data_IF_864721208833
#
_entry.id   IF_864721208833
#
_cell.length_a   1.000
_cell.length_b   1.000
_cell.length_c   1.000
_cell.angle_alpha   90.00
_cell.angle_beta   90.00
_cell.angle_gamma   90.00
#
_symmetry.space_group_name_H-M   'P 1'
#
loop_
_entity.id
_entity.type
_entity.pdbx_description
1 polymer ?
#
# COMPACT_ATOMS: atom_id res chain seq x y z
N UNK A 1 -19.11 -2.97 0.14
CA UNK A 1 -17.97 -2.07 0.66
C UNK A 1 -17.46 -1.28 -0.26
N UNK A 2 -17.25 0.11 -0.01
CA UNK A 2 -17.18 1.22 -1.41
C UNK A 2 -15.66 1.26 -1.47
N UNK A 3 -15.47 1.43 -3.09
CA UNK A 3 -14.28 1.14 -3.26
C UNK A 3 -13.08 2.33 -2.78
N UNK A 4 -12.17 2.32 -2.75
CA UNK A 4 -11.12 3.76 -2.30
C UNK A 4 -11.26 4.03 -0.58
N UNK A 5 -12.25 3.47 -0.28
CA UNK A 5 -12.32 3.83 1.14
C UNK A 5 -11.12 2.75 2.54
N UNK A 6 -10.43 3.34 3.57
CA UNK A 6 -10.11 3.06 4.49
C UNK A 6 -10.62 1.62 5.12
N UNK A 7 -11.67 1.23 5.01
CA UNK A 7 -12.37 -0.27 5.24
C UNK A 7 -11.64 -0.58 4.11
N UNK A 8 -12.17 -0.64 3.03
CA UNK A 8 -11.68 -1.70 1.51
C UNK A 8 -10.30 -1.81 1.63
N UNK A 9 -9.47 -0.92 1.48
CA UNK A 9 -7.67 -1.23 1.54
C UNK A 9 -7.21 -1.96 2.55
N UNK A 10 -7.81 -1.62 3.74
CA UNK A 10 -6.93 -2.95 4.41
C UNK A 10 -7.03 -4.32 4.41
N UNK A 11 -7.67 -4.75 3.46
CA UNK A 11 -6.98 -6.22 2.40
C UNK A 11 -6.27 -5.94 1.45
N UNK A 12 -5.72 -4.90 1.34
CA UNK A 12 -4.34 -4.92 0.31
C UNK A 12 -3.07 -4.80 1.13
N UNK A 13 -3.73 -4.44 2.65
CA UNK A 13 -2.48 -4.60 3.45
C UNK A 13 -1.61 -5.62 4.57
N UNK A 14 -0.85 -5.93 4.28
CA UNK A 14 -0.34 -7.10 5.16
C UNK A 14 -0.26 -6.41 7.05
N UNK A 15 -1.30 -6.82 7.75
CA UNK A 15 -1.09 -6.32 9.41
C UNK A 15 -0.04 -6.69 9.97
N UNK A 16 1.00 -8.08 9.38
CA UNK A 16 1.92 -7.84 10.04
C UNK A 16 3.28 -6.94 9.91
N UNK A 17 2.81 -6.33 8.53
CA UNK A 17 4.08 -5.50 8.07
C UNK A 17 3.86 -3.81 8.36
N UNK A 18 2.60 -3.72 9.79
CA UNK A 18 2.29 -2.28 10.36
C UNK A 18 3.32 -2.65 12.05
N UNK A 19 3.53 -1.17 12.27
CA UNK A 19 3.20 0.60 11.77
C UNK A 19 4.50 -0.08 10.78
N UNK A 20 3.93 0.96 9.78
CA UNK A 20 5.17 1.42 8.65
C UNK A 20 6.44 1.94 9.58
N UNK A 21 7.44 1.99 9.15
CA UNK A 21 8.83 2.32 9.37
C UNK A 21 8.62 4.17 9.08
N UNK A 22 8.01 5.11 8.45
CA UNK A 22 8.63 6.22 7.99
C UNK A 22 8.16 6.91 8.95
N UNK A 23 8.94 8.06 8.84
CA UNK A 23 8.70 9.09 10.22
C UNK A 23 7.13 9.39 10.13
N UNK A 24 7.07 10.51 11.21
CA UNK A 24 5.48 10.95 11.15
C UNK A 24 5.68 11.83 10.40
N UNK A 25 4.68 12.17 9.56
CA UNK A 25 4.23 13.29 8.10
C UNK A 25 5.20 12.80 7.55
N UNK A 26 6.32 11.29 6.93
CA UNK A 26 6.43 11.37 5.74
C UNK A 26 5.72 11.41 4.74
N UNK A 27 5.84 11.65 3.81
CA UNK A 27 5.00 11.73 2.44
C UNK A 27 4.72 10.14 1.53
N UNK A 28 5.69 9.06 2.02
CA UNK A 28 5.64 7.77 1.63
C UNK A 28 4.53 6.93 2.08
N UNK A 29 4.10 7.60 3.24
CA UNK A 29 2.85 7.04 4.21
C UNK A 29 1.61 7.75 3.32
N UNK A 30 1.59 8.66 3.07
CA UNK A 30 0.23 9.29 2.06
C UNK A 30 0.62 8.72 0.64
N UNK A 31 1.53 8.38 0.48
CA UNK A 31 1.37 7.81 -1.20
C UNK A 31 1.12 6.74 -0.92
N UNK A 32 1.67 5.62 0.05
CA UNK A 32 0.81 4.43 0.18
C UNK A 32 -0.29 4.32 0.08
N UNK A 33 -1.08 5.15 1.08
CA UNK A 33 -2.44 4.65 0.95
C UNK A 33 -3.00 5.93 -0.11
N UNK A 34 -2.55 6.65 -0.76
CA UNK A 34 -3.45 7.01 -2.70
C UNK A 34 -3.09 5.55 -3.62
N UNK A 35 -1.83 4.86 -3.39
CA UNK A 35 -1.42 4.02 -4.00
C UNK A 35 -2.41 2.75 -3.83
N UNK A 36 -3.04 1.93 -2.53
CA UNK A 36 -3.75 1.48 -2.32
C UNK A 36 -5.46 1.89 -2.80
N UNK A 37 -5.45 2.96 -2.59
CA UNK A 37 -6.96 3.31 -3.09
C UNK A 37 -7.36 2.90 -5.14
N UNK A 38 -6.00 3.32 -5.48
CA UNK A 38 -6.00 3.59 -6.86
C UNK A 38 -6.22 2.03 -7.20
N UNK A 39 -5.49 1.22 -6.54
CA UNK A 39 -5.73 -0.47 -7.25
C UNK A 39 -7.11 -1.01 -6.48
N UNK A 40 -7.19 -0.26 -5.13
CA UNK A 40 -9.24 -0.80 -5.08
C UNK A 40 -10.06 -0.25 -5.67
N UNK A 41 -9.82 0.95 -6.50
CA UNK A 41 -10.82 1.07 -7.59
C UNK A 41 -10.88 0.32 -9.05
N UNK A 42 -9.46 -0.06 -9.04
CA UNK A 42 -9.19 -0.98 -10.12
C UNK A 42 -9.85 -1.86 -10.62
N UNK A 43 -9.75 -2.18 -11.84
CA UNK A 43 -10.80 -3.57 -12.39
C UNK A 43 -9.77 -4.39 -12.40
N UNK A 44 -8.18 -4.67 -11.92
CA UNK A 44 -7.50 -5.49 -11.76
C UNK A 44 -7.13 -6.27 -10.36
N UNK A 45 -7.26 -7.39 -10.52
CA UNK A 45 -7.02 -8.37 -8.99
C UNK A 45 -5.46 -7.99 -8.65
N UNK A 46 -5.13 -7.95 -7.18
CA UNK A 46 -3.91 -7.58 -6.64
C UNK A 46 -3.07 -8.38 -7.29
N UNK A 47 -3.39 -9.32 -7.36
CA UNK A 47 -2.34 -10.74 -8.09
C UNK A 47 -1.80 -10.30 -9.35
N UNK A 48 -2.08 -9.62 -9.89
CA UNK A 48 -1.79 -9.01 -10.97
C UNK A 48 -1.01 -7.75 -11.33
N UNK A 49 -0.74 -7.37 -10.35
CA UNK A 49 0.87 -6.55 -9.81
C UNK A 49 1.85 -6.44 -9.73
N UNK A 50 2.85 -6.22 -10.03
CA UNK A 50 4.14 -6.47 -9.92
C UNK A 50 4.47 -4.94 -9.20
N UNK A 51 5.21 -5.41 -7.81
CA UNK A 51 5.53 -4.04 -7.36
C UNK A 51 7.61 -4.47 -7.49
N UNK A 52 8.03 -3.10 -7.75
CA UNK A 52 9.42 -2.86 -8.06
C UNK A 52 9.93 -2.00 -6.94
N UNK A 53 10.44 -2.16 -6.42
CA UNK A 53 11.60 -1.53 -5.13
C UNK A 53 12.82 -0.84 -5.78
N UNK A 54 13.81 0.02 -5.05
CA UNK A 54 14.85 0.12 -4.65
C UNK A 54 15.41 0.14 -3.55
N UNK A 55 16.40 0.68 -3.06
CA UNK A 55 16.74 0.66 -2.31
C UNK A 55 16.75 2.01 -1.47
N UNK A 56 16.05 2.42 -0.30
CA UNK A 56 15.84 3.59 0.67
C UNK A 56 14.56 3.44 0.71
N UNK A 57 14.08 4.51 2.03
CA UNK A 57 12.95 4.42 2.53
C UNK A 57 11.81 4.44 1.88
N UNK A 58 11.62 5.14 0.06
CA UNK A 58 10.92 4.70 -1.01
C UNK A 58 10.45 2.86 -1.09
N UNK A 59 11.64 2.39 -0.78
CA UNK A 59 10.93 0.88 -0.95
C UNK A 59 10.40 0.19 -0.11
N UNK A 60 10.29 0.87 0.92
CA UNK A 60 9.54 0.34 2.01
C UNK A 60 7.93 0.73 1.76
N UNK A 61 7.42 0.82 0.58
CA UNK A 61 6.19 1.37 0.27
C UNK A 61 5.33 0.16 -0.45
N UNK A 62 5.99 -0.83 -1.39
CA UNK A 62 5.68 -1.70 -1.19
C UNK A 62 5.87 -3.43 -0.54
N UNK A 63 6.72 -3.24 0.13
CA UNK A 63 7.10 -4.28 0.68
C UNK A 63 7.70 -4.12 2.27
N UNK A 64 7.25 -4.21 3.28
CA UNK A 64 6.41 -5.47 3.26
C UNK A 64 5.11 -5.25 3.57
N UNK A 65 4.59 -4.06 3.55
CA UNK A 65 3.22 -3.64 3.60
C UNK A 65 1.49 -3.77 2.68
N UNK A 66 2.83 -4.01 1.23
CA UNK A 66 1.30 -4.68 0.00
C UNK A 66 0.70 -6.18 0.22
N UNK A 67 -0.05 -6.51 0.40
CA UNK A 67 -0.67 -8.23 0.42
C UNK A 67 -0.73 -8.35 -1.14
N UNK A 68 0.37 -8.21 -1.85
CA UNK A 68 0.25 -9.04 -3.32
C UNK A 68 1.15 -10.73 -2.83
#
# INVERSE_FOLDING_TARGET
MKPGSNASIRRLLRPEGLPTPFCPGCGHGILLGALLRAIDESPWPIEEYLFVSGIGCAGWIPSPHIAA
#
